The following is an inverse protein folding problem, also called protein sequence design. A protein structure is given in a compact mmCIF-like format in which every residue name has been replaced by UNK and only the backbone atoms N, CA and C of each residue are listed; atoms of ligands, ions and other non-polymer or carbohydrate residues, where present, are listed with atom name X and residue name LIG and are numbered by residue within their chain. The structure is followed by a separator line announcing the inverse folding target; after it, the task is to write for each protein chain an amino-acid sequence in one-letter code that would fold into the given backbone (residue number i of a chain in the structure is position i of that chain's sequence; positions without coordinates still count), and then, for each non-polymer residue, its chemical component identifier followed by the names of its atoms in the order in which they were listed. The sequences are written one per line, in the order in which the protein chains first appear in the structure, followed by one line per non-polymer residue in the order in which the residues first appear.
data_IF_504692845131
#
_entry.id   IF_504692845131
#
_cell.length_a   1.000
_cell.length_b   1.000
_cell.length_c   1.000
_cell.angle_alpha   90.00
_cell.angle_beta   90.00
_cell.angle_gamma   90.00
#
_symmetry.space_group_name_H-M   'P 1'
#
loop_
_entity.id
_entity.type
_entity.pdbx_description
1 polymer ?
#
# COMPACT_ATOMS: atom_id res chain seq x y z
N UNK A 1 -66.57 25.64 12.06
CA UNK A 1 -65.12 26.11 12.69
C UNK A 1 -64.15 24.85 12.82
N UNK A 2 -63.67 24.92 12.17
CA UNK A 2 -62.04 23.63 11.97
C UNK A 2 -60.38 24.34 11.84
N UNK A 3 -60.09 24.32 12.93
CA UNK A 3 -58.85 24.91 13.44
C UNK A 3 -57.68 23.43 12.61
N UNK A 4 -56.66 23.90 11.62
CA UNK A 4 -56.11 23.08 11.08
C UNK A 4 -54.34 22.32 12.30
N UNK A 5 -54.37 21.20 13.18
CA UNK A 5 -53.44 21.07 13.65
C UNK A 5 -51.98 21.03 12.98
N UNK A 6 -51.22 22.22 13.15
CA UNK A 6 -49.65 22.25 12.71
C UNK A 6 -49.22 21.56 13.54
N UNK A 7 -48.59 20.38 13.02
CA UNK A 7 -47.45 19.51 13.82
C UNK A 7 -46.41 19.96 13.62
N UNK A 8 -46.04 20.83 14.21
CA UNK A 8 -44.12 21.22 14.06
C UNK A 8 -42.82 19.85 14.40
N UNK A 9 -43.02 19.16 13.82
CA UNK A 9 -41.80 18.13 13.57
C UNK A 9 -40.46 18.89 14.60
N UNK A 10 -39.83 18.56 15.40
CA UNK A 10 -38.80 18.83 15.64
C UNK A 10 -37.45 17.97 15.16
N UNK A 11 -36.81 18.74 14.51
CA UNK A 11 -35.43 17.93 13.85
C UNK A 11 -34.23 18.19 14.74
N UNK A 12 -34.17 17.44 15.63
CA UNK A 12 -32.87 17.07 16.48
C UNK A 12 -31.80 16.69 15.61
N UNK A 13 -30.75 17.87 15.70
CA UNK A 13 -29.58 17.89 14.89
C UNK A 13 -28.53 16.57 15.52
N UNK A 14 -28.42 15.65 14.53
CA UNK A 14 -27.96 14.58 14.85
C UNK A 14 -26.35 15.12 15.23
N UNK A 15 -25.61 15.57 16.33
CA UNK A 15 -24.19 15.63 16.73
C UNK A 15 -23.16 14.60 16.51
N UNK A 16 -22.93 14.67 14.71
CA UNK A 16 -21.97 13.45 14.45
C UNK A 16 -20.66 14.00 15.50
N UNK A 17 -20.23 13.37 16.81
CA UNK A 17 -19.19 13.33 17.15
C UNK A 17 -17.90 12.41 16.42
N UNK A 18 -17.07 12.94 15.77
CA UNK A 18 -15.86 12.43 14.96
C UNK A 18 -15.18 11.69 16.13
N UNK A 19 -15.21 10.72 16.36
CA UNK A 19 -14.19 9.63 16.90
C UNK A 19 -12.84 10.12 16.51
N UNK A 20 -12.06 10.84 17.70
CA UNK A 20 -10.46 11.04 17.37
C UNK A 20 -10.03 10.29 16.68
N UNK A 21 -9.87 9.75 15.17
CA UNK A 21 -8.81 8.83 14.54
C UNK A 21 -7.91 8.33 15.11
N UNK A 22 -7.34 7.00 15.39
CA UNK A 22 -6.31 6.90 15.78
C UNK A 22 -5.60 5.87 14.14
N UNK A 23 -5.31 6.47 14.10
CA UNK A 23 -4.55 5.75 12.29
C UNK A 23 -3.59 4.79 12.74
N UNK A 24 -3.27 4.05 11.73
CA UNK A 24 -2.03 2.82 12.47
C UNK A 24 -0.93 3.31 11.57
N UNK A 25 -0.76 4.30 10.78
CA UNK A 25 0.19 4.93 10.29
C UNK A 25 0.12 6.15 10.11
N UNK A 26 1.72 7.09 10.40
CA UNK A 26 2.06 8.56 10.40
C UNK A 26 2.68 9.09 9.52
N UNK A 27 2.31 9.61 8.20
CA UNK A 27 3.76 10.16 7.70
C UNK A 27 4.03 11.34 8.29
N UNK A 28 5.45 12.07 7.90
CA UNK A 28 6.35 12.65 7.81
C UNK A 28 7.27 13.33 7.09
N UNK A 29 7.62 14.44 6.81
CA UNK A 29 8.34 15.14 5.67
C UNK A 29 10.06 15.08 6.96
N UNK A 30 10.93 15.38 6.26
CA UNK A 30 12.40 15.37 6.61
C UNK A 30 12.52 16.18 8.16
N UNK A 31 11.63 17.38 7.89
CA UNK A 31 11.65 18.01 9.07
C UNK A 31 10.46 18.35 10.00
N UNK A 32 10.01 16.72 10.00
CA UNK A 32 9.17 16.45 10.74
C UNK A 32 7.39 16.74 10.75
N UNK A 33 7.73 17.46 10.07
CA UNK A 33 5.67 18.42 10.05
C UNK A 33 5.31 16.82 9.09
N UNK A 34 3.81 17.13 9.46
CA UNK A 34 2.86 16.08 8.76
C UNK A 34 3.01 15.71 7.03
N UNK A 35 3.01 14.78 7.16
CA UNK A 35 2.85 14.70 5.32
C UNK A 35 1.84 14.01 4.60
N UNK A 36 1.31 14.55 3.41
CA UNK A 36 -0.14 13.78 2.85
C UNK A 36 0.10 13.11 2.42
N UNK A 37 -0.46 11.81 2.21
CA UNK A 37 -0.19 10.75 1.47
C UNK A 37 -0.27 10.84 0.08
N UNK A 38 -0.99 11.50 -0.73
CA UNK A 38 -1.27 12.08 -1.94
C UNK A 38 -0.24 12.84 -2.65
N UNK A 39 0.23 13.97 -1.83
CA UNK A 39 0.97 14.42 -2.06
C UNK A 39 2.45 13.95 -2.27
N UNK A 40 2.72 13.35 -1.71
CA UNK A 40 4.00 12.13 -1.04
C UNK A 40 4.08 11.32 -2.97
N UNK A 41 3.04 10.38 -2.97
CA UNK A 41 2.93 9.73 -3.91
C UNK A 41 3.02 10.51 -5.36
N UNK A 42 2.38 11.73 -5.59
CA UNK A 42 2.68 12.43 -6.12
C UNK A 42 3.83 12.92 -7.24
N UNK A 43 4.66 13.31 -5.78
CA UNK A 43 6.09 13.36 -5.57
C UNK A 43 6.99 12.31 -5.97
N UNK A 44 6.53 11.09 -5.38
CA UNK A 44 7.31 9.72 -5.39
C UNK A 44 7.17 9.17 -7.20
N UNK A 45 5.64 9.65 -7.47
CA UNK A 45 5.31 9.32 -9.03
C UNK A 45 6.47 10.09 -10.13
N UNK A 46 7.33 11.01 -9.77
CA UNK A 46 8.25 12.12 -10.91
C UNK A 46 9.55 11.45 -10.64
N UNK A 47 10.04 10.53 -9.41
CA UNK A 47 11.38 10.67 -9.36
C UNK A 47 11.67 8.88 -10.13
N UNK A 48 12.93 8.68 -10.88
CA UNK A 48 13.72 8.11 -11.36
C UNK A 48 13.64 6.49 -10.85
N UNK A 49 13.86 6.86 -9.13
CA UNK A 49 14.05 5.36 -8.44
C UNK A 49 13.47 6.46 -7.27
N UNK A 50 12.74 5.27 -6.60
CA UNK A 50 12.41 5.59 -5.12
C UNK A 50 12.91 4.71 -4.11
N UNK A 51 13.09 5.08 -2.98
CA UNK A 51 13.81 3.78 -2.03
C UNK A 51 12.85 3.75 -0.89
N UNK A 52 12.07 2.35 -0.92
CA UNK A 52 11.02 2.28 0.06
C UNK A 52 12.01 1.60 1.37
N UNK A 53 12.35 1.93 2.61
CA UNK A 53 12.98 1.52 3.49
C UNK A 53 11.93 1.19 4.86
N UNK A 54 12.03 -0.11 4.78
CA UNK A 54 11.34 -0.81 5.87
C UNK A 54 11.83 -1.32 7.30
N UNK A 55 11.12 -1.57 8.14
CA UNK A 55 11.59 -2.72 9.45
C UNK A 55 10.88 -4.02 8.93
N UNK A 56 11.68 -4.97 8.81
CA UNK A 56 11.65 -6.65 7.78
C UNK A 56 10.15 -7.46 8.95
N UNK A 57 10.39 -6.94 10.03
CA UNK A 57 8.94 -7.57 10.75
C UNK A 57 7.84 -6.78 11.57
N UNK A 58 7.47 -5.47 10.03
CA UNK A 58 6.50 -4.80 10.31
C UNK A 58 5.43 -4.41 9.73
N UNK A 59 4.24 -5.33 9.97
CA UNK A 59 2.88 -5.01 8.76
C UNK A 59 3.16 -4.33 8.40
N UNK A 60 2.80 -3.31 9.28
CA UNK A 60 2.24 -1.89 8.86
C UNK A 60 3.17 -1.27 7.65
N UNK A 61 4.57 -1.22 7.99
CA UNK A 61 5.16 -0.79 6.37
C UNK A 61 5.26 -1.93 5.40
N UNK A 62 5.23 -2.95 5.05
CA UNK A 62 4.58 -4.68 4.35
C UNK A 62 3.58 -3.80 3.64
N UNK A 63 2.61 -3.48 4.34
CA UNK A 63 0.75 -3.34 4.06
C UNK A 63 1.05 -1.86 3.15
N UNK A 64 1.77 -0.56 3.76
CA UNK A 64 2.41 0.60 3.32
C UNK A 64 2.86 0.16 1.87
N UNK A 65 4.09 -0.23 1.68
CA UNK A 65 4.76 -0.70 0.67
C UNK A 65 3.91 -1.09 -0.34
N UNK A 66 2.92 -2.07 -0.19
CA UNK A 66 2.17 -2.62 -1.01
C UNK A 66 1.18 -1.31 -1.56
N UNK A 67 0.54 -0.81 -0.76
CA UNK A 67 -0.77 0.41 -1.00
C UNK A 67 0.39 1.39 -1.92
N UNK A 68 2.21 1.99 -1.60
CA UNK A 68 2.21 2.54 -2.66
C UNK A 68 2.82 2.23 -3.70
N UNK A 69 3.51 1.13 -3.92
CA UNK A 69 3.49 0.12 -5.23
C UNK A 69 2.23 -0.08 -5.95
N UNK A 70 1.16 -0.28 -5.75
CA UNK A 70 0.08 -0.12 -6.65
C UNK A 70 -0.19 1.47 -7.02
N UNK A 71 -0.11 2.21 -6.15
CA UNK A 71 -0.61 3.22 -6.53
C UNK A 71 0.44 4.45 -6.98
N UNK A 72 1.61 3.90 -7.01
CA UNK A 72 2.78 4.62 -7.81
C UNK A 72 2.08 3.73 -9.58
N UNK A 73 1.95 2.51 -9.39
CA UNK A 73 2.09 1.56 -10.75
C UNK A 73 0.50 2.39 -11.96
N UNK A 74 -0.54 2.43 -10.82
CA UNK A 74 -1.62 3.72 -11.42
C UNK A 74 -1.16 4.99 -11.88
N UNK A 75 -0.78 5.49 -10.77
CA UNK A 75 -0.38 7.04 -11.73
C UNK A 75 0.34 7.18 -12.50
N UNK A 76 1.61 5.84 -12.51
CA UNK A 76 2.61 6.04 -13.70
C UNK A 76 2.38 5.28 -15.19
N UNK A 77 1.48 4.52 -14.68
CA UNK A 77 0.60 3.62 -16.19
C UNK A 77 1.10 2.66 -16.31
N UNK A 78 0.70 1.36 -17.18
CA UNK A 78 0.89 -0.01 -17.07
C UNK A 78 2.28 -0.28 -17.60
N UNK A 79 3.06 -0.97 -16.88
CA UNK A 79 4.75 -1.59 -17.32
C UNK A 79 5.53 0.12 -16.92
N UNK A 80 5.16 0.62 -16.61
CA UNK A 80 6.03 1.74 -15.95
C UNK A 80 6.72 1.73 -14.60
N UNK A 81 6.06 0.98 -14.26
CA UNK A 81 6.90 0.78 -12.43
C UNK A 81 7.55 -0.83 -12.47
N UNK A 82 9.16 -0.86 -12.03
CA UNK A 82 10.22 -1.41 -11.56
C UNK A 82 9.89 -1.91 -10.26
N UNK A 83 10.02 -2.95 -9.70
CA UNK A 83 10.11 -3.44 -8.43
C UNK A 83 11.73 -3.86 -8.10
N UNK A 84 12.47 -2.82 -7.34
CA UNK A 84 13.42 -4.02 -6.86
C UNK A 84 13.48 -4.38 -5.28
N UNK A 85 13.67 -5.95 -5.32
CA UNK A 85 13.47 -6.82 -3.92
C UNK A 85 14.62 -6.49 -3.09
N UNK A 86 15.10 -6.50 -1.92
CA UNK A 86 16.54 -6.54 -0.91
C UNK A 86 16.60 -8.53 -1.22
N UNK A 87 15.50 -8.61 -0.09
CA UNK A 87 15.37 -10.36 -0.38
C UNK A 87 15.54 -11.55 -0.89
N UNK A 88 15.62 -10.76 -2.30
CA UNK A 88 16.25 -11.45 -3.89
C UNK A 88 17.40 -11.44 -4.11
N UNK A 89 18.37 -12.45 -4.11
CA UNK A 89 19.95 -12.19 -4.82
C UNK A 89 19.72 -11.86 -6.82
N UNK A 90 20.89 -11.67 -7.19
CA UNK A 90 20.67 -10.87 -8.74
C UNK A 90 20.65 -12.61 -9.24
N UNK A 91 21.25 -13.63 -8.65
CA UNK A 91 20.97 -14.89 -9.45
C UNK A 91 19.93 -15.75 -9.61
N UNK A 92 19.19 -14.95 -8.74
CA UNK A 92 17.20 -15.69 -9.26
C UNK A 92 16.59 -14.75 -10.15
N UNK A 93 17.31 -14.00 -10.39
CA UNK A 93 16.45 -12.84 -11.25
C UNK A 93 15.60 -14.11 -12.77
N UNK A 94 16.12 -14.90 -13.23
CA UNK A 94 15.43 -15.82 -13.86
C UNK A 94 13.88 -16.47 -13.50
N UNK A 95 14.28 -16.71 -12.15
CA UNK A 95 13.04 -17.54 -11.46
C UNK A 95 11.72 -16.20 -11.12
N UNK A 96 12.53 -15.19 -10.98
CA UNK A 96 11.44 -14.28 -10.54
C UNK A 96 10.55 -13.97 -11.90
N UNK A 97 11.77 -13.67 -12.92
CA UNK A 97 10.59 -13.45 -14.27
C UNK A 97 9.57 -14.55 -15.13
N UNK A 98 10.21 -15.67 -14.83
CA UNK A 98 9.43 -17.12 -14.72
C UNK A 98 8.25 -17.18 -13.83
N UNK A 99 8.25 -16.37 -12.76
CA UNK A 99 7.24 -16.22 -11.71
C UNK A 99 6.18 -15.14 -12.04
N UNK A 100 6.73 -13.81 -12.56
CA UNK A 100 5.65 -13.18 -12.84
C UNK A 100 5.13 -13.15 -14.43
N UNK A 101 6.11 -14.15 -15.16
CA UNK A 101 5.29 -14.20 -16.22
C UNK A 101 4.28 -15.33 -16.35
N UNK A 102 4.05 -16.01 -14.89
CA UNK A 102 2.69 -16.97 -14.28
C UNK A 102 3.11 -18.63 -14.66
N UNK A 103 4.55 -19.17 -15.32
CA UNK A 103 5.07 -20.05 -15.90
C UNK A 103 5.58 -20.92 -14.64
N UNK A 104 6.17 -20.13 -13.57
CA UNK A 104 6.60 -21.07 -12.45
C UNK A 104 5.91 -20.87 -11.90
N UNK A 105 5.20 -21.97 -11.03
CA UNK A 105 4.75 -22.51 -9.93
C UNK A 105 4.46 -22.07 -8.51
N UNK A 106 3.82 -20.96 -7.26
CA UNK A 106 4.52 -20.77 -6.13
C UNK A 106 4.88 -21.61 -5.58
N UNK A 107 5.13 -22.56 -5.32
CA UNK A 107 5.46 -24.06 -4.66
C UNK A 107 7.04 -24.07 -5.30
N UNK A 108 7.11 -23.90 -6.76
CA UNK A 108 8.65 -23.91 -7.11
C UNK A 108 8.97 -22.71 -6.86
N UNK A 109 8.60 -21.71 -6.93
CA UNK A 109 9.24 -20.37 -7.03
C UNK A 109 10.07 -20.68 -5.36
N UNK A 110 9.45 -20.70 -4.47
CA UNK A 110 9.51 -20.35 -2.94
C UNK A 110 10.35 -21.57 -2.58
N UNK A 111 10.34 -22.74 -3.23
CA UNK A 111 12.00 -23.65 -3.06
C UNK A 111 13.02 -23.01 -3.87
N UNK A 112 12.71 -22.56 -5.18
CA UNK A 112 14.21 -22.30 -5.90
C UNK A 112 14.45 -21.04 -5.45
N UNK A 113 13.91 -19.99 -4.93
CA UNK A 113 14.65 -18.85 -5.20
C UNK A 113 15.05 -17.81 -4.27
N UNK A 114 14.92 -19.48 -2.97
CA UNK A 114 15.72 -18.89 -1.44
C UNK A 114 14.82 -17.73 -0.87
N UNK A 115 13.53 -17.54 -0.97
CA UNK A 115 13.19 -16.34 -0.06
C UNK A 115 13.28 -16.06 1.51
N UNK A 116 12.95 -15.34 2.00
CA UNK A 116 13.26 -14.97 3.42
C UNK A 116 12.17 -15.30 4.18
N UNK A 117 12.22 -16.23 5.39
CA UNK A 117 10.92 -17.18 6.09
C UNK A 117 10.18 -16.53 6.14
N UNK A 118 9.69 -15.04 6.31
CA UNK A 118 8.63 -13.89 6.19
C UNK A 118 8.06 -14.17 4.99
N UNK A 119 8.44 -14.80 3.93
CA UNK A 119 7.77 -14.51 2.50
C UNK A 119 6.38 -14.58 2.27
N UNK A 120 5.69 -15.30 3.04
CA UNK A 120 4.40 -15.97 2.77
C UNK A 120 3.32 -14.74 2.91
N UNK A 121 3.68 -13.94 3.82
CA UNK A 121 3.06 -13.09 4.58
C UNK A 121 3.49 -11.31 4.00
N UNK A 122 4.67 -10.89 3.88
CA UNK A 122 5.11 -9.53 4.22
C UNK A 122 5.49 -9.49 2.71
N UNK A 123 5.94 -10.48 1.98
CA UNK A 123 6.79 -9.51 0.52
C UNK A 123 6.12 -10.45 -1.10
N UNK A 124 5.12 -12.15 -0.55
CA UNK A 124 4.84 -12.21 -1.59
C UNK A 124 3.45 -11.56 -2.06
N UNK A 125 2.86 -10.53 -1.47
CA UNK A 125 2.12 -9.77 -1.68
C UNK A 125 2.08 -9.02 -2.61
N UNK A 126 3.55 -8.31 -2.89
CA UNK A 126 4.31 -7.39 -3.73
C UNK A 126 4.76 -8.25 -4.91
N UNK A 127 4.79 -9.76 -5.02
CA UNK A 127 5.06 -10.24 -6.12
C UNK A 127 3.99 -10.79 -6.74
N UNK A 128 3.19 -10.83 -6.48
CA UNK A 128 1.93 -11.09 -6.82
C UNK A 128 1.03 -10.04 -7.57
N UNK A 129 1.31 -8.84 -7.42
CA UNK A 129 1.13 -7.44 -7.63
C UNK A 129 1.85 -7.13 -8.73
N UNK A 130 2.69 -7.23 -8.69
CA UNK A 130 4.58 -6.82 -9.77
C UNK A 130 3.70 -7.76 -11.02
#
# INVERSE_FOLDING_TARGET
MRFPSFRLLWLLPLLSFTLADRPAYRLFAAQGQAADYDQMLAQLAQADVVLFGEQHNDPIAHWLELQVAKDLAKAKGPGQLVLGLEMFERDVQPLLAQYAAGTLPDTAFERQSRPWPNYATDYRPLLQFA
#
